data_IF_480889511100
#
_entry.id   IF_480889511100
#
_cell.length_a   1.000
_cell.length_b   1.000
_cell.length_c   1.000
_cell.angle_alpha   90.00
_cell.angle_beta   90.00
_cell.angle_gamma   90.00
#
_symmetry.space_group_name_H-M   'P 1'
#
loop_
_entity.id
_entity.type
_entity.pdbx_description
1 polymer ?
#
# COMPACT_ATOMS: atom_id res chain seq x y z
N UNK A 1 -8.14 -10.59 -2.47
CA UNK A 1 -6.59 -10.30 -1.91
C UNK A 1 -5.78 -11.36 -2.55
N UNK A 2 -4.62 -10.92 -2.95
CA UNK A 2 -3.41 -11.57 -3.54
C UNK A 2 -2.02 -11.43 -3.05
N UNK A 3 -1.23 -12.84 -2.81
CA UNK A 3 0.18 -12.46 -1.66
C UNK A 3 0.91 -12.92 -3.00
N UNK A 4 2.06 -11.78 -2.15
CA UNK A 4 3.28 -11.88 -3.28
C UNK A 4 4.60 -12.36 -2.65
N UNK A 5 5.36 -13.32 -2.84
CA UNK A 5 6.65 -13.41 -2.27
C UNK A 5 7.67 -13.34 -3.23
N UNK A 6 9.02 -13.63 -2.18
CA UNK A 6 10.05 -12.87 -2.83
C UNK A 6 11.19 -14.61 -1.92
N UNK A 7 12.18 -14.81 -2.75
CA UNK A 7 13.10 -15.83 -2.87
C UNK A 7 12.93 -17.04 -2.25
N UNK A 8 13.46 -17.89 -2.69
CA UNK A 8 13.57 -19.25 -2.44
C UNK A 8 14.85 -19.41 -1.08
N UNK A 9 14.80 -19.07 0.08
CA UNK A 9 15.83 -19.53 0.95
C UNK A 9 16.07 -21.18 1.21
N UNK A 10 17.21 -21.59 0.70
CA UNK A 10 16.99 -22.67 0.84
C UNK A 10 17.18 -23.40 2.41
N UNK A 11 15.59 -24.00 2.34
CA UNK A 11 15.22 -24.26 4.24
C UNK A 11 14.80 -23.86 4.10
N UNK A 12 13.97 -22.10 4.26
CA UNK A 12 12.97 -21.85 4.94
C UNK A 12 11.91 -21.26 3.66
N UNK A 13 11.80 -21.84 2.44
CA UNK A 13 11.21 -21.53 1.44
C UNK A 13 10.49 -19.75 0.77
N UNK A 14 9.18 -19.78 0.00
CA UNK A 14 8.93 -18.38 0.06
C UNK A 14 8.50 -17.63 0.83
N UNK A 15 9.10 -16.49 1.34
CA UNK A 15 8.64 -15.11 2.03
C UNK A 15 7.79 -14.68 1.65
N UNK A 16 6.95 -14.23 2.21
CA UNK A 16 5.51 -13.41 2.10
C UNK A 16 6.28 -11.69 2.24
N UNK A 17 6.56 -11.00 1.12
CA UNK A 17 7.06 -10.10 0.59
C UNK A 17 5.88 -8.83 0.50
N UNK A 18 4.31 -9.22 -0.11
CA UNK A 18 2.83 -8.32 -0.23
C UNK A 18 2.27 -8.88 -0.04
N UNK A 19 1.01 -8.16 0.39
CA UNK A 19 -0.35 -8.49 -0.01
C UNK A 19 -0.98 -7.40 -0.58
N UNK A 20 -1.74 -7.64 -1.74
CA UNK A 20 -2.74 -6.60 -2.21
C UNK A 20 -3.95 -7.43 -2.43
N UNK A 21 -4.81 -6.13 -1.50
CA UNK A 21 -6.32 -6.38 -1.30
C UNK A 21 -6.88 -5.49 -2.50
N UNK A 22 -8.04 -6.19 -3.17
CA UNK A 22 -8.24 -5.64 -4.36
C UNK A 22 -9.84 -4.89 -3.69
N UNK A 23 -10.11 -4.05 -3.74
CA UNK A 23 -11.86 -3.23 -3.43
C UNK A 23 -12.86 -4.24 -3.67
N UNK A 24 -12.79 -4.88 -4.98
CA UNK A 24 -14.29 -5.19 -5.52
C UNK A 24 -14.35 -6.25 -4.63
N UNK A 25 -13.57 -7.57 -4.31
CA UNK A 25 -13.13 -8.68 -3.40
C UNK A 25 -12.83 -9.05 -2.39
N UNK A 26 -12.14 -8.11 -1.78
CA UNK A 26 -11.07 -8.21 -0.20
C UNK A 26 -12.18 -7.25 0.22
N UNK A 27 -11.65 -7.72 1.63
CA UNK A 27 -11.75 -6.50 2.84
C UNK A 27 -11.72 -4.94 2.66
N UNK A 28 -12.60 -4.01 3.53
CA UNK A 28 -12.56 -2.80 3.77
C UNK A 28 -10.78 -2.78 4.57
N UNK A 29 -10.05 -1.43 4.11
CA UNK A 29 -8.64 -1.78 4.19
C UNK A 29 -8.42 -0.10 5.04
N UNK A 30 -8.29 0.12 6.33
CA UNK A 30 -7.89 1.00 7.07
C UNK A 30 -6.32 1.19 7.59
N UNK A 31 -5.98 2.28 7.27
CA UNK A 31 -4.28 2.73 7.62
C UNK A 31 -4.51 3.69 8.64
N UNK A 32 -4.24 3.67 10.18
CA UNK A 32 -4.28 4.00 11.47
C UNK A 32 -5.94 4.58 11.35
N UNK A 33 -6.70 4.18 10.76
CA UNK A 33 -8.04 4.52 10.81
C UNK A 33 -8.56 5.78 9.73
N UNK A 34 -7.57 5.67 8.80
CA UNK A 34 -7.93 6.21 7.87
C UNK A 34 -8.35 4.89 6.47
N UNK A 35 -9.84 5.02 6.25
CA UNK A 35 -10.41 3.80 4.91
C UNK A 35 -9.61 4.22 3.97
N UNK A 36 -9.23 3.47 3.26
CA UNK A 36 -8.45 3.46 1.78
C UNK A 36 -9.21 3.37 0.49
N UNK A 37 -9.90 2.18 0.63
CA UNK A 37 -10.65 1.75 -0.90
C UNK A 37 -11.85 2.51 -0.45
N UNK A 38 -11.72 2.41 -2.27
CA UNK A 38 -13.58 2.70 -2.73
C UNK A 38 -13.69 4.61 -2.38
N UNK A 39 -12.23 5.03 -1.64
CA UNK A 39 -12.48 6.93 -1.75
C UNK A 39 -11.34 7.10 -2.83
N UNK A 40 -11.80 8.54 -2.68
CA UNK A 40 -10.94 9.26 -4.19
C UNK A 40 -9.40 8.78 -3.71
N UNK A 41 -8.81 9.55 -4.97
CA UNK A 41 -7.30 8.81 -4.40
C UNK A 41 -6.90 10.56 -3.75
N UNK A 42 -7.07 11.28 -4.29
CA UNK A 42 -6.80 12.40 -3.45
C UNK A 42 -7.05 13.06 -2.10
N UNK A 43 -8.32 12.11 -1.66
CA UNK A 43 -8.76 12.42 -0.27
C UNK A 43 -8.18 11.42 0.85
N UNK A 44 -7.58 10.16 -0.04
CA UNK A 44 -6.59 9.52 0.55
C UNK A 44 -5.19 10.19 1.02
N UNK A 45 -4.87 10.82 -0.04
CA UNK A 45 -3.33 11.10 -0.10
C UNK A 45 -3.62 12.43 0.67
N UNK A 46 -4.32 12.75 0.79
CA UNK A 46 -4.91 14.09 1.17
C UNK A 46 -4.77 13.57 3.07
N UNK A 47 -5.72 12.83 3.44
CA UNK A 47 -5.61 12.37 4.98
C UNK A 47 -3.92 11.59 5.01
N UNK A 48 -3.94 10.63 4.22
CA UNK A 48 -2.31 10.57 4.91
C UNK A 48 -1.04 11.54 4.42
N UNK A 49 -1.30 12.60 4.11
CA UNK A 49 -0.25 12.90 4.15
C UNK A 49 0.05 14.06 5.41
N UNK A 50 -1.53 14.53 5.89
CA UNK A 50 -1.64 15.01 6.85
C UNK A 50 -1.38 14.40 8.57
N UNK A 51 -2.00 12.67 8.28
CA UNK A 51 -1.26 12.02 9.44
C UNK A 51 0.28 11.60 9.52
N UNK A 52 0.73 11.61 8.18
CA UNK A 52 2.22 11.74 8.42
C UNK A 52 2.92 13.07 9.07
N UNK A 53 2.15 14.29 8.92
CA UNK A 53 2.63 15.42 9.13
C UNK A 53 2.13 15.56 10.53
N UNK A 54 1.08 15.41 10.82
CA UNK A 54 0.76 15.10 12.04
C UNK A 54 1.78 14.45 13.68
N UNK A 55 1.93 13.70 12.89
CA UNK A 55 2.71 12.42 13.45
C UNK A 55 4.19 12.05 13.35
N UNK A 56 4.74 13.16 12.53
CA UNK A 56 6.34 13.10 12.10
C UNK A 56 6.78 12.07 11.11
N UNK A 57 5.97 11.44 10.82
CA UNK A 57 6.52 10.32 9.78
C UNK A 57 7.06 10.83 8.73
N UNK A 58 7.84 9.72 8.14
CA UNK A 58 8.24 9.75 6.33
C UNK A 58 7.69 9.69 5.32
N UNK A 59 7.60 10.37 4.37
CA UNK A 59 7.09 9.81 3.08
C UNK A 59 8.23 9.06 2.20
N UNK A 60 7.79 8.29 1.14
CA UNK A 60 8.34 7.36 0.22
C UNK A 60 7.38 7.72 -1.24
N UNK A 61 7.98 8.32 -2.23
CA UNK A 61 7.08 8.15 -3.94
C UNK A 61 7.72 6.54 -4.05
N UNK A 62 7.03 5.84 -4.72
CA UNK A 62 7.23 4.55 -5.13
C UNK A 62 7.47 5.27 -7.17
N UNK A 63 8.83 4.78 -7.66
CA UNK A 63 9.36 4.62 -8.65
C UNK A 63 7.98 5.01 -10.01
N UNK A 64 6.52 4.40 -9.90
CA UNK A 64 5.59 4.69 -10.57
C UNK A 64 4.55 6.21 -9.93
N UNK A 65 4.96 7.02 -9.09
CA UNK A 65 3.99 7.79 -8.72
C UNK A 65 3.02 7.35 -7.23
N UNK A 66 3.01 6.22 -6.68
CA UNK A 66 2.53 6.02 -5.68
C UNK A 66 2.90 6.63 -4.60
N UNK A 67 1.74 6.63 -3.83
CA UNK A 67 2.08 6.98 -2.20
C UNK A 67 2.56 5.79 -1.49
N UNK A 68 3.67 5.78 -0.93
CA UNK A 68 4.05 5.06 0.46
C UNK A 68 4.70 5.66 1.81
N UNK A 69 4.86 5.03 2.73
CA UNK A 69 4.65 5.18 4.05
C UNK A 69 6.15 5.17 4.72
N UNK A 70 7.07 5.32 4.56
CA UNK A 70 8.37 5.29 5.51
C UNK A 70 8.22 4.71 7.04
N UNK A 71 9.00 3.32 6.98
CA UNK A 71 9.02 2.41 8.45
C UNK A 71 7.84 1.83 8.66
N UNK A 72 7.14 1.57 7.53
CA UNK A 72 5.56 0.57 7.84
C UNK A 72 5.06 -0.03 7.12
N UNK A 73 6.20 -0.18 5.69
CA UNK A 73 6.09 -1.27 4.92
C UNK A 73 4.53 -1.18 4.03
N UNK A 74 3.68 -0.02 4.25
CA UNK A 74 2.46 -0.10 3.34
C UNK A 74 3.14 0.70 2.54
N UNK A 75 2.56 0.06 0.69
CA UNK A 75 2.13 0.58 -0.25
C UNK A 75 1.05 1.04 -0.99
N UNK A 76 0.04 2.19 -0.60
CA UNK A 76 -1.46 2.38 -1.18
C UNK A 76 -1.32 2.57 -2.36
N UNK A 77 -1.41 1.61 -3.28
CA UNK A 77 -1.58 1.62 -4.52
C UNK A 77 -2.92 1.83 -4.95
N UNK A 78 -3.20 3.25 -5.28
CA UNK A 78 -4.46 2.95 -6.05
C UNK A 78 -3.95 2.62 -7.60
N UNK A 79 -4.70 1.56 -8.25
CA UNK A 79 -4.56 1.52 -9.50
C UNK A 79 -5.18 2.45 -10.56
N UNK A 80 -4.62 3.37 -10.82
CA UNK A 80 -5.14 4.99 -11.78
C UNK A 80 -5.36 4.50 -12.83
N UNK A 81 -6.08 3.42 -13.46
CA UNK A 81 -6.67 3.32 -14.74
C UNK A 81 -7.75 3.94 -15.03
N UNK A 82 -7.85 4.90 -15.14
CA UNK A 82 -8.94 5.97 -15.33
C UNK A 82 -10.40 5.88 -13.85
N UNK A 83 -9.29 5.28 -12.68
CA UNK A 83 -10.24 5.39 -11.74
C UNK A 83 -10.10 6.01 -11.11
N UNK A 84 -11.08 7.18 -10.42
CA UNK A 84 -11.17 7.88 -9.70
C UNK A 84 -11.32 8.01 -8.05
N UNK A 85 -11.09 6.56 -7.67
CA UNK A 85 -10.84 6.00 -6.78
C UNK A 85 -10.16 5.01 -6.28
N UNK A 86 -9.75 4.29 -5.04
CA UNK A 86 -8.60 3.77 -4.46
C UNK A 86 -9.53 2.48 -4.84
N UNK A 87 -9.22 1.59 -5.82
CA UNK A 87 -9.41 0.19 -5.95
C UNK A 87 -8.67 -0.87 -6.08
N UNK A 88 -7.60 -0.52 -5.24
CA UNK A 88 -6.59 -1.51 -4.29
C UNK A 88 -5.97 -0.90 -3.20
N UNK A 89 -5.14 -2.10 -2.33
CA UNK A 89 -4.12 -1.69 -1.32
C UNK A 89 -3.41 -2.73 -1.47
N UNK A 90 -2.10 -2.06 -1.40
CA UNK A 90 -0.42 -3.32 -0.95
C UNK A 90 -0.34 -3.07 0.52
N UNK A 91 0.41 -4.03 0.73
CA UNK A 91 0.84 -3.88 2.33
C UNK A 91 2.40 -5.02 1.84
N UNK A 92 3.52 -4.08 2.20
CA UNK A 92 4.59 -5.09 1.76
C UNK A 92 5.64 -4.90 3.21
N UNK A 93 6.84 -5.36 2.82
CA UNK A 93 7.93 -5.54 3.57
C UNK A 93 8.88 -4.45 3.20
N UNK A 94 8.91 -3.49 4.09
CA UNK A 94 9.75 -1.95 3.57
C UNK A 94 11.22 -2.21 2.63
N UNK A 95 11.69 -3.53 2.67
CA UNK A 95 12.64 -3.68 1.68
C UNK A 95 12.14 -4.40 0.27
N UNK A 96 10.50 -4.22 0.26
CA UNK A 96 10.59 -4.96 -0.87
C UNK A 96 10.39 -3.96 -1.90
N UNK A 97 10.51 -3.81 -2.91
CA UNK A 97 10.79 -3.20 -4.46
C UNK A 97 9.57 -3.94 -5.28
N UNK A 98 8.37 -3.37 -6.36
CA UNK A 98 8.62 -3.83 -7.32
C UNK A 98 9.44 -4.29 -8.27
N UNK A 99 9.86 -4.79 -8.55
CA UNK A 99 10.51 -5.06 -10.32
C UNK A 99 9.52 -4.67 -11.68
#
# INVERSE_FOLDING_TARGET
>A
MRAHYRGWEEGDGPLLAAVTVLGRTGPQVHFDGIPLIGRPVTAVETDITRHVTDNNLGLRFASRGDLGLYGLGVWVRSARVGDTSVSEARIGAEEWEEE
#
